data_IF_391911301900
#
_entry.id   IF_391911301900
#
_cell.length_a   1.000
_cell.length_b   1.000
_cell.length_c   1.000
_cell.angle_alpha   90.00
_cell.angle_beta   90.00
_cell.angle_gamma   90.00
#
_symmetry.space_group_name_H-M   'P 1'
#
loop_
_entity.id
_entity.type
_entity.pdbx_description
1 polymer ?
#
# COMPACT_ATOMS: atom_id res chain seq x y z
N UNK A 1 -47.76 -33.41 -8.94
CA UNK A 1 -47.01 -32.65 -8.22
C UNK A 1 -45.55 -33.12 -8.49
N UNK A 2 -44.95 -34.03 -8.80
CA UNK A 2 -43.49 -34.55 -8.72
C UNK A 2 -43.26 -34.06 -10.37
N UNK A 3 -43.53 -33.88 -11.64
CA UNK A 3 -43.34 -33.12 -12.71
C UNK A 3 -43.03 -32.08 -12.65
N UNK A 4 -43.65 -31.25 -11.61
CA UNK A 4 -43.53 -29.42 -11.15
C UNK A 4 -42.07 -29.06 -10.53
N UNK A 5 -42.27 -30.03 -9.66
CA UNK A 5 -40.70 -30.03 -8.92
C UNK A 5 -39.29 -31.03 -9.97
N UNK A 6 -39.44 -31.49 -10.55
CA UNK A 6 -38.47 -31.80 -11.44
C UNK A 6 -38.17 -30.94 -12.31
N UNK A 7 -39.06 -30.53 -13.06
CA UNK A 7 -38.70 -29.06 -14.29
C UNK A 7 -38.06 -28.11 -13.77
N UNK A 8 -38.66 -27.71 -11.87
CA UNK A 8 -37.64 -26.92 -11.31
C UNK A 8 -36.47 -26.82 -10.94
N UNK A 9 -35.67 -28.33 -10.42
CA UNK A 9 -34.93 -28.70 -10.13
C UNK A 9 -33.93 -29.01 -11.36
N UNK A 10 -34.63 -29.04 -12.96
CA UNK A 10 -33.83 -29.10 -13.84
C UNK A 10 -33.04 -27.52 -14.65
N UNK A 11 -34.18 -26.68 -14.43
CA UNK A 11 -34.47 -25.29 -14.78
C UNK A 11 -32.87 -24.65 -13.89
N UNK A 12 -32.85 -24.90 -12.19
CA UNK A 12 -31.99 -24.46 -11.63
C UNK A 12 -30.94 -24.73 -11.99
N UNK A 13 -30.72 -26.59 -12.34
CA UNK A 13 -29.19 -27.09 -12.52
C UNK A 13 -28.33 -26.21 -13.93
N UNK A 14 -29.70 -26.32 -14.88
CA UNK A 14 -29.07 -26.04 -15.72
C UNK A 14 -28.40 -23.99 -15.78
N UNK A 15 -29.38 -23.25 -14.82
CA UNK A 15 -28.68 -22.29 -14.47
C UNK A 15 -27.32 -21.68 -14.10
N UNK A 16 -27.27 -23.13 -12.68
CA UNK A 16 -26.63 -22.89 -12.35
C UNK A 16 -25.22 -23.19 -13.08
N UNK A 17 -25.40 -24.54 -13.51
CA UNK A 17 -24.35 -24.61 -14.45
C UNK A 17 -24.08 -23.17 -15.23
N UNK A 18 -25.30 -22.63 -15.80
CA UNK A 18 -24.63 -21.54 -16.84
C UNK A 18 -24.03 -20.37 -16.53
N UNK A 19 -24.22 -20.53 -15.49
CA UNK A 19 -23.59 -19.02 -14.55
C UNK A 19 -22.13 -19.74 -14.21
N UNK A 20 -22.10 -21.21 -13.87
CA UNK A 20 -20.42 -21.30 -13.87
C UNK A 20 -19.26 -21.11 -14.91
N UNK A 21 -20.51 -21.39 -16.10
CA UNK A 21 -19.65 -21.54 -17.40
C UNK A 21 -19.44 -19.93 -17.79
N UNK A 22 -19.89 -19.08 -17.56
CA UNK A 22 -19.96 -17.62 -17.57
C UNK A 22 -19.00 -17.57 -16.61
N UNK A 23 -18.70 -17.68 -15.45
CA UNK A 23 -17.80 -17.42 -14.81
C UNK A 23 -16.44 -18.05 -15.06
N UNK A 24 -16.14 -19.08 -15.48
CA UNK A 24 -15.16 -19.30 -15.79
C UNK A 24 -14.52 -19.00 -17.10
N UNK A 25 -15.04 -18.53 -18.20
CA UNK A 25 -14.77 -17.87 -19.28
C UNK A 25 -14.52 -16.24 -18.74
N UNK A 26 -14.99 -16.06 -18.27
CA UNK A 26 -14.82 -14.38 -17.60
C UNK A 26 -13.38 -14.18 -16.64
N UNK A 27 -13.05 -15.82 -16.17
CA UNK A 27 -12.06 -15.54 -15.41
C UNK A 27 -10.89 -15.70 -15.67
N UNK A 28 -10.75 -15.75 -17.39
CA UNK A 28 -9.46 -15.85 -18.15
C UNK A 28 -8.48 -15.17 -17.91
N UNK A 29 -8.56 -14.14 -17.05
CA UNK A 29 -7.10 -12.99 -16.92
C UNK A 29 -5.97 -14.39 -16.14
N UNK A 30 -4.99 -14.12 -16.87
CA UNK A 30 -3.80 -14.78 -16.86
C UNK A 30 -3.26 -14.19 -15.57
N UNK A 31 -3.07 -15.36 -14.52
CA UNK A 31 -2.52 -15.32 -13.30
C UNK A 31 -0.98 -15.60 -13.76
N UNK A 32 -0.52 -14.19 -13.83
CA UNK A 32 1.23 -14.18 -14.53
C UNK A 32 1.86 -14.76 -13.24
N UNK A 33 2.35 -15.80 -13.48
CA UNK A 33 3.19 -16.42 -12.58
C UNK A 33 4.24 -15.81 -13.12
N UNK A 34 4.97 -15.10 -12.20
CA UNK A 34 6.87 -14.49 -13.02
C UNK A 34 7.70 -16.06 -13.12
N UNK A 35 7.63 -16.51 -14.33
CA UNK A 35 8.49 -17.69 -14.26
C UNK A 35 9.72 -17.19 -15.07
N UNK A 36 9.99 -15.90 -15.24
CA UNK A 36 11.79 -15.40 -15.84
C UNK A 36 12.50 -15.95 -14.99
N UNK A 37 13.58 -16.28 -15.56
CA UNK A 37 15.23 -16.53 -15.16
C UNK A 37 15.41 -15.13 -14.82
N UNK A 38 15.99 -15.31 -13.34
CA UNK A 38 17.21 -14.40 -13.13
C UNK A 38 17.81 -13.44 -14.04
N UNK A 39 17.66 -12.09 -14.34
CA UNK A 39 18.43 -11.73 -15.77
C UNK A 39 17.68 -11.01 -16.53
N UNK A 40 16.69 -11.50 -16.92
CA UNK A 40 15.61 -10.78 -18.45
C UNK A 40 14.91 -9.77 -17.42
N UNK A 41 15.14 -8.74 -17.57
CA UNK A 41 14.40 -7.43 -17.01
C UNK A 41 13.25 -7.14 -18.05
N UNK A 42 13.70 -7.43 -19.15
CA UNK A 42 12.65 -7.01 -20.40
C UNK A 42 12.14 -8.43 -21.07
N UNK A 43 10.24 -8.16 -20.48
CA UNK A 43 9.53 -9.25 -21.14
C UNK A 43 9.42 -9.47 -22.40
N UNK A 44 9.50 -10.69 -22.97
CA UNK A 44 9.56 -11.01 -24.30
C UNK A 44 7.82 -10.39 -25.22
N UNK A 45 8.34 -9.65 -26.33
CA UNK A 45 6.99 -8.82 -27.09
C UNK A 45 6.06 -9.94 -27.42
N UNK A 46 4.61 -9.16 -27.34
CA UNK A 46 4.25 -8.26 -27.33
C UNK A 46 3.53 -8.04 -26.08
N UNK A 47 4.36 -7.04 -24.87
CA UNK A 47 3.60 -6.66 -23.71
C UNK A 47 3.32 -5.16 -23.44
N UNK A 48 2.84 -4.91 -23.12
CA UNK A 48 2.04 -3.33 -22.40
C UNK A 48 2.84 -3.05 -20.94
N UNK A 49 4.06 -2.71 -21.76
CA UNK A 49 4.79 -1.45 -20.24
C UNK A 49 4.01 -0.52 -19.69
N UNK A 50 3.48 -0.81 -18.12
CA UNK A 50 3.05 0.49 -17.72
C UNK A 50 4.21 1.31 -16.89
N UNK A 51 5.41 1.15 -16.92
CA UNK A 51 6.23 1.47 -16.07
C UNK A 51 7.15 2.85 -17.37
N UNK A 52 7.27 4.15 -16.64
CA UNK A 52 8.03 4.88 -17.48
C UNK A 52 9.34 3.60 -18.21
N UNK A 53 9.54 3.97 -19.03
CA UNK A 53 10.70 3.54 -19.99
C UNK A 53 11.82 5.13 -20.07
N UNK A 54 12.69 4.77 -19.11
CA UNK A 54 14.46 5.74 -18.76
C UNK A 54 14.80 5.09 -20.28
N UNK A 55 14.72 6.08 -21.58
CA UNK A 55 15.30 5.82 -22.68
C UNK A 55 16.61 6.83 -22.49
N UNK A 56 17.89 6.42 -21.91
CA UNK A 56 19.34 6.66 -21.89
C UNK A 56 19.69 7.13 -23.86
N UNK A 57 19.54 8.29 -24.05
CA UNK A 57 20.22 9.00 -25.20
C UNK A 57 21.29 8.97 -25.07
N UNK A 58 22.07 7.86 -25.66
CA UNK A 58 23.70 7.35 -25.63
C UNK A 58 24.48 8.78 -26.23
N UNK A 59 23.99 9.79 -26.84
CA UNK A 59 24.53 10.82 -27.55
C UNK A 59 24.64 12.16 -26.18
N UNK A 60 24.02 12.44 -24.74
CA UNK A 60 24.34 12.74 -23.66
C UNK A 60 25.25 12.10 -23.11
N UNK A 61 26.78 13.00 -22.99
CA UNK A 61 27.55 13.17 -21.67
C UNK A 61 26.86 13.14 -20.38
N UNK A 62 26.38 12.26 -19.81
CA UNK A 62 26.43 12.46 -18.67
C UNK A 62 27.35 12.56 -17.52
N UNK A 63 27.39 13.83 -16.98
CA UNK A 63 28.45 14.33 -16.30
C UNK A 63 28.60 13.35 -15.21
N UNK A 64 30.44 12.81 -15.39
CA UNK A 64 30.64 12.24 -14.36
C UNK A 64 29.92 12.23 -12.58
N UNK A 65 29.39 11.37 -12.38
CA UNK A 65 28.55 11.63 -11.29
C UNK A 65 29.96 11.74 -9.86
N UNK A 66 29.95 12.85 -9.20
CA UNK A 66 31.06 13.14 -8.24
C UNK A 66 30.69 11.81 -7.22
N UNK A 67 31.60 11.19 -6.95
CA UNK A 67 31.40 10.39 -6.14
C UNK A 67 31.06 10.04 -4.59
N UNK A 68 29.77 9.44 -4.94
CA UNK A 68 28.75 9.44 -3.62
C UNK A 68 29.52 9.30 -2.36
N UNK A 69 29.45 10.56 -1.77
CA UNK A 69 29.91 10.55 0.16
C UNK A 69 29.14 10.52 1.02
N UNK A 70 28.74 8.99 1.84
CA UNK A 70 28.43 8.72 2.78
C UNK A 70 28.56 8.89 4.15
N UNK A 71 27.76 9.60 4.86
CA UNK A 71 28.40 9.57 6.42
C UNK A 71 27.15 9.38 7.09
N UNK A 72 27.64 8.23 8.31
CA UNK A 72 26.45 7.67 8.92
C UNK A 72 25.95 8.92 10.03
N UNK A 73 24.62 9.32 10.01
CA UNK A 73 24.18 10.03 11.24
C UNK A 73 24.14 9.28 12.55
N UNK A 74 24.64 10.72 13.34
CA UNK A 74 24.49 10.03 14.78
C UNK A 74 23.11 9.92 15.11
N UNK A 75 22.87 9.13 16.22
CA UNK A 75 21.57 9.28 16.89
C UNK A 75 21.94 10.61 18.19
N UNK A 76 21.23 11.37 17.93
CA UNK A 76 20.97 12.67 18.44
C UNK A 76 20.20 12.06 20.24
N UNK A 77 21.25 12.62 21.13
CA UNK A 77 20.56 12.11 22.31
C UNK A 77 20.84 10.70 23.01
N UNK A 78 20.59 10.60 24.30
CA UNK A 78 21.14 9.23 25.17
C UNK A 78 20.15 8.24 24.66
N UNK A 79 20.21 7.01 25.17
CA UNK A 79 19.60 5.99 24.80
C UNK A 79 18.18 5.91 25.72
N UNK A 80 16.82 5.35 25.04
CA UNK A 80 16.27 5.38 26.02
C UNK A 80 16.36 4.40 27.32
N UNK A 81 15.10 4.81 28.40
CA UNK A 81 15.16 4.16 30.13
C UNK A 81 14.95 2.55 29.65
N UNK A 82 14.03 1.85 28.74
CA UNK A 82 13.63 0.64 28.83
C UNK A 82 13.59 0.42 26.82
N UNK A 83 13.72 -0.91 26.78
CA UNK A 83 13.57 -1.67 25.42
C UNK A 83 12.26 -1.01 24.51
N UNK A 84 13.01 -0.77 23.18
CA UNK A 84 11.61 -0.42 22.47
C UNK A 84 10.47 -1.20 22.84
N UNK A 85 10.30 -2.81 22.98
CA UNK A 85 9.46 -3.34 22.65
C UNK A 85 8.33 -2.98 24.03
N UNK A 86 8.75 -2.38 25.18
CA UNK A 86 8.01 -1.93 26.45
C UNK A 86 8.04 -0.53 26.76
N UNK A 87 8.27 0.09 25.30
CA UNK A 87 8.28 1.54 25.18
C UNK A 87 7.17 2.17 24.73
N UNK A 88 6.00 2.96 25.31
CA UNK A 88 4.79 2.93 24.97
C UNK A 88 5.06 4.31 23.68
N UNK A 89 5.98 5.21 23.65
CA UNK A 89 6.30 6.19 22.55
C UNK A 89 7.01 5.81 21.53
N UNK A 90 8.05 4.15 21.48
CA UNK A 90 8.38 3.83 20.47
C UNK A 90 7.26 2.57 19.84
N UNK A 91 6.62 2.06 20.63
CA UNK A 91 5.77 1.14 20.37
C UNK A 91 4.17 1.29 20.17
N UNK A 92 3.78 1.86 19.39
CA UNK A 92 2.14 2.07 19.07
C UNK A 92 1.05 1.24 19.06
N UNK A 93 1.86 -0.04 19.44
CA UNK A 93 1.10 -1.72 19.44
C UNK A 93 0.28 -1.25 21.25
N UNK A 94 1.73 -0.67 22.33
CA UNK A 94 1.35 -0.46 23.95
C UNK A 94 0.10 -0.20 24.03
N UNK A 95 0.52 1.52 23.37
CA UNK A 95 -1.06 2.47 23.17
C UNK A 95 -1.90 2.09 22.61
N UNK A 96 -2.04 1.45 21.64
CA UNK A 96 -3.28 0.78 20.32
C UNK A 96 -3.59 2.27 20.01
N UNK A 97 -5.05 1.83 19.04
CA UNK A 97 -5.87 3.00 18.07
C UNK A 97 -7.33 2.76 18.17
N UNK A 98 -7.82 3.36 18.06
CA UNK A 98 -9.15 3.59 17.86
C UNK A 98 -9.65 4.11 16.83
N UNK A 99 -10.94 4.05 15.86
CA UNK A 99 -11.28 4.55 14.72
C UNK A 99 -11.35 5.96 15.28
N UNK A 100 -11.57 7.02 14.67
CA UNK A 100 -11.99 8.57 14.91
C UNK A 100 -12.94 9.01 13.58
N UNK A 101 -13.08 10.01 13.67
CA UNK A 101 -13.58 11.13 12.96
C UNK A 101 -13.11 12.42 13.04
N UNK A 102 -12.42 12.09 10.84
CA UNK A 102 -11.57 13.81 10.59
C UNK A 102 -11.48 13.70 9.73
N UNK A 103 -11.00 14.88 8.87
CA UNK A 103 -10.48 14.98 7.31
C UNK A 103 -9.84 14.06 6.98
N UNK A 104 -10.83 13.19 6.01
CA UNK A 104 -9.66 12.02 5.30
C UNK A 104 -9.54 12.55 3.75
N UNK A 105 -8.08 13.22 4.38
CA UNK A 105 -7.45 13.86 3.52
C UNK A 105 -6.05 14.12 3.50
N UNK A 106 -5.11 14.63 2.40
CA UNK A 106 -3.92 15.16 2.34
C UNK A 106 -4.10 16.08 3.73
N UNK A 107 -3.25 16.73 4.46
CA UNK A 107 -3.15 17.58 5.21
C UNK A 107 -1.88 18.36 5.03
N UNK A 108 -2.06 19.63 4.82
CA UNK A 108 -1.04 20.59 4.16
C UNK A 108 -0.08 21.07 5.48
N UNK A 109 0.83 20.06 6.08
CA UNK A 109 1.66 20.47 7.29
C UNK A 109 2.56 21.63 6.49
N UNK A 110 2.84 22.53 6.89
CA UNK A 110 4.36 23.71 6.25
C UNK A 110 4.32 23.87 4.95
N UNK A 111 3.28 24.01 3.73
CA UNK A 111 3.09 24.36 2.78
C UNK A 111 3.80 23.54 1.81
N UNK A 112 3.65 24.52 0.43
CA UNK A 112 4.48 23.71 -0.49
C UNK A 112 5.90 24.20 -0.66
N UNK A 113 6.91 23.23 0.16
CA UNK A 113 8.01 23.77 0.59
C UNK A 113 9.59 23.35 -1.36
N UNK A 114 8.39 23.00 -1.82
CA UNK A 114 7.94 23.34 -3.31
C UNK A 114 7.36 23.18 -4.90
N UNK A 115 7.29 24.52 -4.87
CA UNK A 115 6.13 24.43 -6.34
C UNK A 115 6.11 23.77 -6.78
N UNK A 116 7.13 23.22 -7.68
CA UNK A 116 7.73 22.27 -8.54
C UNK A 116 7.97 21.03 -8.45
N UNK A 117 7.89 20.49 -7.05
CA UNK A 117 7.43 18.78 -6.43
C UNK A 117 6.89 18.11 -7.95
N UNK A 118 7.14 17.00 -8.31
CA UNK A 118 6.42 15.92 -9.14
C UNK A 118 5.31 15.40 -8.29
N UNK A 119 4.44 15.97 -8.70
CA UNK A 119 2.73 15.65 -8.70
C UNK A 119 2.91 14.28 -8.79
N UNK A 120 3.36 12.68 -8.44
CA UNK A 120 3.18 11.62 -8.98
C UNK A 120 1.51 11.13 -9.72
N UNK A 121 1.30 11.52 -8.87
CA UNK A 121 -0.50 11.34 -9.10
C UNK A 121 -1.10 12.28 -10.38
N UNK A 122 -0.71 12.86 -10.88
CA UNK A 122 -1.10 13.55 -12.09
C UNK A 122 0.23 13.11 -13.11
N UNK A 123 0.90 11.66 -13.12
CA UNK A 123 1.26 11.23 -13.78
C UNK A 123 0.80 10.11 -14.53
N UNK A 124 -0.56 9.56 -14.22
CA UNK A 124 -1.71 8.96 -14.55
C UNK A 124 -2.72 9.23 -14.87
N UNK A 125 -3.10 9.29 -15.96
CA UNK A 125 -4.78 9.30 -16.57
C UNK A 125 -5.75 8.30 -16.65
N UNK A 126 -6.72 8.14 -15.56
CA UNK A 126 -6.88 9.49 -14.45
C UNK A 126 -6.17 9.65 -13.15
N UNK A 127 -5.88 10.50 -12.48
CA UNK A 127 -5.30 10.78 -11.34
C UNK A 127 -5.31 10.07 -10.67
N UNK A 128 -3.98 9.28 -10.05
CA UNK A 128 -4.38 8.13 -8.48
C UNK A 128 -4.05 9.09 -7.60
N UNK A 129 -5.24 9.66 -7.20
CA UNK A 129 -4.74 9.89 -5.69
C UNK A 129 -5.73 8.41 -4.54
N UNK A 130 -4.85 8.00 -4.04
CA UNK A 130 -5.43 6.68 -3.28
C UNK A 130 -7.11 7.30 -2.22
N UNK A 131 -7.60 7.19 -2.51
CA UNK A 131 -9.06 7.69 -1.01
C UNK A 131 -8.50 7.10 -0.04
N UNK A 132 -8.76 8.03 1.03
CA UNK A 132 -8.55 7.64 2.61
C UNK A 132 -10.31 6.95 3.10
N UNK A 133 -9.98 5.69 3.91
CA UNK A 133 -11.14 5.59 4.00
C UNK A 133 -11.81 5.12 5.42
N UNK A 134 -10.41 5.36 6.58
CA UNK A 134 -11.02 5.35 7.92
C UNK A 134 -9.71 6.25 8.41
N UNK A 135 -9.89 6.39 9.51
CA UNK A 135 -9.14 7.72 10.68
C UNK A 135 -9.06 6.77 12.19
N UNK A 136 -8.01 6.71 12.50
CA UNK A 136 -7.38 6.52 13.29
C UNK A 136 -6.72 7.30 14.73
N UNK A 137 -7.26 7.30 15.82
CA UNK A 137 -6.49 7.92 16.50
C UNK A 137 -5.38 6.99 17.57
N UNK A 138 -4.56 7.08 17.57
CA UNK A 138 -3.65 6.43 19.55
C UNK A 138 -4.42 7.01 20.39
N UNK A 139 -4.17 6.19 21.59
CA UNK A 139 -4.58 6.65 22.75
C UNK A 139 -3.26 7.61 23.54
N UNK A 140 -3.52 8.42 24.00
CA UNK A 140 -2.52 8.99 25.23
C UNK A 140 -1.99 7.78 26.01
N UNK A 141 -0.93 8.03 26.57
CA UNK A 141 0.08 7.54 27.47
C UNK A 141 0.06 8.04 28.65
N UNK A 142 -0.47 7.18 30.07
CA UNK A 142 -0.84 8.68 31.25
C UNK A 142 0.71 7.92 31.78
N UNK A 143 1.45 8.66 31.96
CA UNK A 143 2.72 7.92 33.32
C UNK A 143 2.41 8.56 34.71
N UNK A 144 1.47 8.85 34.94
CA UNK A 144 1.05 9.05 36.41
C UNK A 144 0.06 7.63 37.48
N UNK A 145 -0.03 7.20 36.15
CA UNK A 145 -0.61 5.52 37.02
C UNK A 145 0.71 4.08 36.95
N UNK A 146 0.47 4.20 38.19
CA UNK A 146 1.75 3.07 38.57
C UNK A 146 1.04 2.44 39.80
N UNK A 147 1.17 1.06 39.94
CA UNK A 147 1.66 0.31 39.09
C UNK A 147 0.84 -0.44 37.96
N UNK A 148 0.72 -0.66 36.35
CA UNK A 148 2.40 -0.93 35.94
C UNK A 148 2.93 0.18 35.55
N UNK A 149 4.09 0.77 35.26
CA UNK A 149 4.78 1.78 34.86
C UNK A 149 4.07 2.51 33.37
N UNK A 150 2.60 3.60 33.76
CA UNK A 150 2.08 3.82 32.82
C UNK A 150 1.05 2.90 32.75
N UNK A 151 -0.16 4.01 31.75
CA UNK A 151 -1.09 2.95 31.21
C UNK A 151 -2.00 4.17 30.06
N UNK A 152 -2.95 3.44 29.30
CA UNK A 152 -3.36 3.98 28.58
C UNK A 152 -4.61 5.02 28.87
N UNK A 153 -4.12 6.15 28.35
CA UNK A 153 -5.07 7.44 28.60
C UNK A 153 -6.26 7.58 27.40
N UNK A 154 -6.99 8.36 27.13
CA UNK A 154 -7.62 8.78 26.25
C UNK A 154 -7.24 9.08 25.23
#
# INVERSE_FOLDING_TARGET
MLLRTHRRTLLFGFLFLAVMLLAMAGNQAQLHAQSSAPGETVPPEPYQLFLSLISVNSGQTIPPQQPLVYSSLSVEGAPTDRPAEAHPDLNLTIRGYSATSGHLGLVNYGGDTDPQAPQIDGMFGPPRLPGFKTLFQVYDWDWACNPPDGCRGA
#
